data_IF_236086774315
#
_entry.id   IF_236086774315
#
_cell.length_a   1.000
_cell.length_b   1.000
_cell.length_c   1.000
_cell.angle_alpha   90.00
_cell.angle_beta   90.00
_cell.angle_gamma   90.00
#
_symmetry.space_group_name_H-M   'P 1'
#
loop_
_entity.id
_entity.type
_entity.pdbx_description
1 polymer ?
#
# COMPACT_ATOMS: atom_id res chain seq x y z
N UNK A 1 5.29 70.11 -44.97
CA UNK A 1 3.70 69.83 -44.49
C UNK A 1 4.43 68.27 -45.40
N UNK A 2 3.96 67.76 -43.99
CA UNK A 2 3.93 65.82 -43.93
C UNK A 2 3.17 66.02 -43.40
N UNK A 3 1.79 65.06 -43.52
CA UNK A 3 1.29 64.20 -42.36
C UNK A 3 1.68 62.86 -41.92
N UNK A 4 1.71 62.31 -40.73
CA UNK A 4 2.16 61.21 -40.22
C UNK A 4 0.94 59.94 -40.66
N UNK A 5 1.16 59.07 -41.15
CA UNK A 5 0.71 57.97 -41.20
C UNK A 5 -0.03 57.36 -39.92
N UNK A 6 -0.71 56.62 -39.71
CA UNK A 6 -2.34 55.89 -38.52
C UNK A 6 -1.55 54.75 -38.95
N UNK A 7 -0.57 53.84 -38.14
CA UNK A 7 -0.56 52.55 -38.22
C UNK A 7 -1.75 51.62 -37.24
N UNK A 8 -2.36 51.39 -37.59
CA UNK A 8 -3.21 50.70 -36.35
C UNK A 8 -2.26 49.23 -36.33
N UNK A 9 -1.53 49.09 -36.00
CA UNK A 9 -1.47 47.26 -35.37
C UNK A 9 -1.94 46.92 -34.73
N UNK A 10 -2.75 45.90 -34.96
CA UNK A 10 -4.16 44.94 -34.16
C UNK A 10 -2.98 43.66 -33.41
N UNK A 11 -2.99 43.83 -32.20
CA UNK A 11 -2.27 42.31 -31.88
C UNK A 11 -3.14 41.55 -31.86
N UNK A 12 -3.44 40.65 -32.37
CA UNK A 12 -3.90 39.51 -32.13
C UNK A 12 -3.80 38.45 -30.89
N UNK A 13 -5.01 38.32 -30.14
CA UNK A 13 -4.26 37.24 -28.73
C UNK A 13 -4.01 36.45 -29.17
N UNK A 14 -2.98 35.76 -27.97
CA UNK A 14 -2.16 34.56 -28.26
C UNK A 14 -3.28 33.71 -28.00
N UNK A 15 -2.87 32.62 -28.67
CA UNK A 15 -3.57 31.16 -28.88
C UNK A 15 -3.18 30.19 -27.95
N UNK A 16 -4.10 30.19 -26.69
CA UNK A 16 -3.56 29.72 -25.27
C UNK A 16 -3.41 28.10 -25.72
N UNK A 17 -2.60 27.47 -25.07
CA UNK A 17 -1.82 25.75 -25.40
C UNK A 17 -3.07 24.84 -25.24
N UNK A 18 -3.32 24.07 -26.31
CA UNK A 18 -4.24 23.07 -26.17
C UNK A 18 -3.40 22.09 -25.78
N UNK A 19 -4.16 21.68 -24.75
CA UNK A 19 -4.14 20.18 -24.20
C UNK A 19 -4.37 18.91 -24.99
N UNK A 20 -3.08 18.28 -25.67
CA UNK A 20 -3.66 17.16 -26.50
C UNK A 20 -4.50 16.26 -25.28
N UNK A 21 -5.47 15.50 -26.24
CA UNK A 21 -5.93 14.46 -25.94
C UNK A 21 -5.03 13.20 -25.55
N UNK A 22 -5.38 12.48 -24.48
CA UNK A 22 -4.84 11.52 -23.59
C UNK A 22 -4.51 10.17 -24.48
N UNK A 23 -3.43 10.21 -25.16
CA UNK A 23 -2.70 8.85 -25.50
C UNK A 23 -3.60 7.12 -25.41
N UNK A 24 -4.28 6.35 -26.43
CA UNK A 24 -5.17 5.36 -25.76
C UNK A 24 -3.73 4.46 -25.25
N UNK A 25 -3.99 4.11 -24.26
CA UNK A 25 -2.85 2.98 -23.73
C UNK A 25 -2.53 1.86 -24.67
N UNK A 26 -1.57 1.51 -25.30
CA UNK A 26 -1.08 0.69 -25.95
C UNK A 26 -1.45 -0.80 -25.11
N UNK A 27 -1.66 -1.69 -26.12
CA UNK A 27 -1.82 -2.77 -25.60
C UNK A 27 -0.59 -3.29 -26.03
N UNK A 28 -0.26 -3.76 -24.08
CA UNK A 28 1.03 -4.15 -24.02
C UNK A 28 0.75 -5.60 -23.79
N UNK A 29 1.09 -5.90 -24.91
CA UNK A 29 1.20 -7.84 -25.29
C UNK A 29 1.98 -8.20 -24.66
N UNK A 30 2.44 -8.29 -23.00
CA UNK A 30 3.23 -8.76 -22.41
C UNK A 30 3.49 -10.22 -22.36
N UNK A 31 4.46 -10.81 -23.21
CA UNK A 31 5.42 -11.64 -23.54
C UNK A 31 5.86 -12.39 -22.37
N UNK A 32 5.07 -13.13 -21.01
CA UNK A 32 5.83 -13.70 -20.23
C UNK A 32 6.79 -14.77 -20.84
N UNK A 33 8.09 -14.81 -19.85
CA UNK A 33 9.40 -15.53 -20.02
C UNK A 33 8.67 -16.94 -19.64
N UNK A 34 8.90 -17.85 -21.03
CA UNK A 34 8.08 -19.33 -20.86
C UNK A 34 9.26 -20.43 -19.75
N UNK A 35 10.13 -19.86 -18.69
CA UNK A 35 10.61 -20.32 -18.08
C UNK A 35 10.44 -20.84 -16.40
N UNK A 36 9.77 -19.54 -15.97
CA UNK A 36 9.44 -19.79 -14.74
C UNK A 36 8.60 -21.53 -14.25
N UNK A 37 9.82 -22.50 -14.06
CA UNK A 37 9.13 -23.57 -12.94
C UNK A 37 9.77 -23.28 -11.84
N UNK A 38 9.14 -23.42 -10.54
CA UNK A 38 9.83 -23.86 -9.46
C UNK A 38 10.78 -25.02 -9.37
N UNK A 39 12.30 -25.15 -8.88
CA UNK A 39 12.69 -25.88 -8.76
C UNK A 39 12.32 -27.16 -7.93
N UNK A 40 12.11 -28.48 -8.50
CA UNK A 40 12.07 -29.92 -7.13
C UNK A 40 12.66 -29.83 -6.61
N UNK A 41 12.28 -30.04 -4.67
CA UNK A 41 13.20 -29.86 -3.64
C UNK A 41 13.96 -31.25 -3.91
N UNK A 42 15.72 -30.62 -3.69
CA UNK A 42 16.60 -31.37 -3.43
C UNK A 42 16.51 -32.49 -2.43
N UNK A 43 16.40 -33.89 -2.65
CA UNK A 43 16.21 -34.85 -1.86
C UNK A 43 17.84 -35.12 -0.83
N UNK A 44 17.62 -35.41 0.25
CA UNK A 44 18.49 -35.48 0.93
C UNK A 44 18.95 -34.99 2.17
N UNK A 45 18.33 -34.21 3.12
CA UNK A 45 18.30 -33.76 4.18
C UNK A 45 17.26 -34.25 5.18
N UNK A 46 17.75 -34.60 5.99
CA UNK A 46 17.03 -35.42 7.38
C UNK A 46 15.88 -33.88 8.34
N UNK A 47 14.83 -34.46 8.54
CA UNK A 47 14.21 -32.96 9.00
C UNK A 47 15.12 -32.69 10.25
N UNK A 48 15.07 -31.36 10.66
CA UNK A 48 15.67 -30.30 11.87
C UNK A 48 14.42 -31.34 13.21
N UNK A 49 15.10 -32.03 13.82
CA UNK A 49 14.64 -32.06 15.72
C UNK A 49 13.78 -30.69 16.24
N UNK A 50 12.61 -30.84 16.39
CA UNK A 50 11.60 -29.68 17.36
C UNK A 50 12.34 -29.50 17.95
N UNK A 51 11.60 -28.54 18.94
CA UNK A 51 12.11 -28.34 20.36
C UNK A 51 10.99 -29.22 21.06
N UNK A 52 12.22 -30.11 22.16
CA UNK A 52 11.33 -30.82 22.77
C UNK A 52 10.42 -29.89 24.15
N UNK A 53 9.40 -30.11 24.16
CA UNK A 53 8.58 -29.74 25.44
C UNK A 53 9.04 -30.26 26.79
N UNK A 54 9.07 -28.82 28.06
CA UNK A 54 9.15 -29.38 29.01
C UNK A 54 8.32 -30.54 29.73
N UNK A 55 8.81 -31.49 30.42
CA UNK A 55 8.10 -32.32 30.86
C UNK A 55 7.67 -31.72 31.98
N UNK A 56 5.84 -32.18 32.31
CA UNK A 56 5.31 -31.88 33.01
C UNK A 56 5.33 -32.35 34.85
N UNK A 57 5.42 -31.63 35.41
CA UNK A 57 5.89 -32.66 36.82
C UNK A 57 4.54 -33.40 37.30
N UNK A 58 4.42 -34.95 37.51
CA UNK A 58 3.66 -35.56 37.69
C UNK A 58 2.86 -35.29 39.02
N UNK A 59 1.55 -35.15 39.33
CA UNK A 59 0.93 -35.16 40.39
C UNK A 59 0.52 -36.38 41.34
N UNK A 60 0.40 -36.41 42.40
CA UNK A 60 -0.21 -37.72 43.23
C UNK A 60 -1.79 -38.01 43.29
N UNK A 61 -1.67 -39.17 42.84
CA UNK A 61 -3.39 -39.58 43.00
C UNK A 61 -3.66 -39.43 44.79
N UNK A 62 -5.01 -39.03 44.60
CA UNK A 62 -5.73 -38.69 46.11
C UNK A 62 -7.30 -39.34 45.22
N UNK A 63 -7.68 -40.37 46.21
CA UNK A 63 -9.23 -41.26 46.36
C UNK A 63 -10.35 -40.15 45.73
N UNK A 64 -11.55 -40.86 45.06
CA UNK A 64 -12.55 -40.57 44.63
C UNK A 64 -13.18 -40.83 46.51
N UNK A 65 -14.27 -39.77 46.58
CA UNK A 65 -15.19 -39.60 47.15
C UNK A 65 -16.25 -39.22 46.25
N UNK A 66 -17.54 -39.90 46.68
CA UNK A 66 -18.36 -40.03 46.42
C UNK A 66 -19.04 -39.12 46.91
N UNK A 67 -20.09 -38.07 46.48
CA UNK A 67 -21.16 -36.98 47.00
C UNK A 67 -22.02 -36.39 45.49
N UNK A 68 -23.08 -36.80 45.83
CA UNK A 68 -24.71 -36.76 45.14
C UNK A 68 -25.10 -35.09 44.88
N UNK A 69 -25.67 -34.77 43.78
CA UNK A 69 -25.28 -33.41 43.43
C UNK A 69 -26.98 -32.55 43.99
N UNK A 70 -26.30 -31.78 44.61
CA UNK A 70 -27.60 -30.50 44.75
C UNK A 70 -27.68 -29.95 43.91
N UNK A 71 -29.12 -29.91 43.47
CA UNK A 71 -29.82 -28.67 42.31
C UNK A 71 -29.81 -27.52 42.86
N UNK A 72 -28.73 -26.46 41.96
CA UNK A 72 -28.84 -25.04 42.06
C UNK A 72 -29.75 -24.64 41.10
N UNK A 73 -30.96 -23.81 40.98
CA UNK A 73 -32.09 -23.21 40.49
C UNK A 73 -30.82 -21.98 39.77
N UNK A 74 -31.24 -21.90 38.41
CA UNK A 74 -30.28 -21.05 37.92
C UNK A 74 -31.23 -19.87 37.87
N UNK A 75 -30.43 -18.30 37.94
CA UNK A 75 -31.07 -17.44 37.29
C UNK A 75 -31.52 -17.19 36.70
N UNK A 76 -32.92 -16.30 36.08
CA UNK A 76 -33.62 -15.90 34.75
C UNK A 76 -32.23 -15.20 33.81
N UNK A 77 -32.28 -15.86 32.60
CA UNK A 77 -31.36 -15.24 31.60
C UNK A 77 -32.24 -14.42 31.19
N UNK A 78 -31.90 -13.37 31.09
CA UNK A 78 -32.22 -12.19 30.49
C UNK A 78 -32.11 -12.68 28.90
N UNK A 79 -33.25 -12.13 28.16
CA UNK A 79 -33.62 -12.31 27.00
C UNK A 79 -33.02 -11.60 26.26
N UNK A 80 -32.27 -11.80 25.57
CA UNK A 80 -31.21 -11.27 24.31
C UNK A 80 -31.92 -11.18 23.25
N UNK A 81 -32.35 -10.43 22.72
CA UNK A 81 -33.13 -10.08 21.27
C UNK A 81 -32.54 -10.87 20.40
N UNK A 82 -33.92 -11.60 19.98
CA UNK A 82 -33.25 -12.78 18.83
C UNK A 82 -33.35 -11.50 17.64
N UNK A 83 -32.61 -11.45 16.39
CA UNK A 83 -32.22 -10.87 15.32
C UNK A 83 -33.37 -11.68 14.72
N UNK A 84 -34.45 -10.42 13.97
CA UNK A 84 -35.45 -10.95 12.98
C UNK A 84 -34.94 -11.85 11.53
N UNK A 85 -35.21 -12.64 11.52
CA UNK A 85 -34.51 -13.90 10.57
C UNK A 85 -34.95 -13.14 9.30
N UNK A 86 -34.14 -13.27 8.15
CA UNK A 86 -34.47 -12.44 6.83
C UNK A 86 -35.08 -12.78 6.34
N UNK A 87 -36.02 -12.12 5.62
CA UNK A 87 -36.99 -12.44 4.73
C UNK A 87 -37.08 -13.39 3.94
N UNK A 88 -37.94 -14.45 3.80
CA UNK A 88 -38.27 -14.87 3.09
C UNK A 88 -38.55 -14.95 1.84
N UNK A 89 -37.72 -15.41 0.89
CA UNK A 89 -38.09 -14.61 -0.40
C UNK A 89 -39.89 -15.09 -0.75
N UNK A 90 -39.61 -14.07 -1.85
CA UNK A 90 -41.35 -14.35 -2.00
C UNK A 90 -41.42 -15.74 -3.07
N UNK A 91 -42.53 -16.58 -2.66
CA UNK A 91 -42.81 -17.87 -3.44
C UNK A 91 -42.89 -17.37 -4.86
N UNK A 92 -41.95 -17.77 -5.99
CA UNK A 92 -42.86 -17.45 -7.58
C UNK A 92 -44.12 -17.71 -7.37
N UNK A 93 -44.97 -16.96 -8.37
CA UNK A 93 -46.59 -17.37 -8.40
C UNK A 93 -46.20 -18.45 -9.60
N UNK A 94 -47.49 -19.60 -9.11
CA UNK A 94 -47.28 -20.89 -9.65
C UNK A 94 -47.62 -20.75 -11.40
N UNK A 95 -46.09 -21.20 -12.07
CA UNK A 95 -46.39 -20.59 -13.70
C UNK A 95 -47.55 -21.52 -13.92
N UNK A 96 -47.96 -20.63 -15.52
CA UNK A 96 -49.50 -20.60 -16.16
C UNK A 96 -49.19 -22.31 -16.52
N UNK A 97 -50.53 -22.71 -15.85
CA UNK A 97 -50.78 -24.26 -16.50
C UNK A 97 -51.11 -23.77 -17.91
N UNK A 98 -49.94 -24.08 -18.70
CA UNK A 98 -50.35 -24.17 -20.21
C UNK A 98 -50.71 -25.63 -20.80
N UNK A 99 -51.74 -25.87 -21.85
CA UNK A 99 -52.18 -27.09 -21.82
C UNK A 99 -51.50 -27.78 -23.19
N UNK A 100 -51.68 -29.29 -23.02
CA UNK A 100 -50.75 -29.98 -24.22
C UNK A 100 -51.23 -29.89 -25.07
N UNK A 101 -51.35 -29.15 -25.64
CA UNK A 101 -51.44 -28.64 -27.34
C UNK A 101 -50.37 -27.52 -27.20
N UNK A 102 -51.07 -26.41 -26.61
CA UNK A 102 -50.36 -25.32 -26.68
C UNK A 102 -48.65 -25.60 -25.75
N UNK A 103 -48.05 -26.81 -25.35
CA UNK A 103 -46.83 -27.15 -24.74
C UNK A 103 -46.25 -27.93 -25.67
N UNK A 104 -46.55 -28.66 -26.37
CA UNK A 104 -46.41 -29.23 -27.79
C UNK A 104 -46.25 -28.42 -28.78
N UNK A 105 -46.62 -27.27 -28.87
CA UNK A 105 -46.31 -26.49 -30.12
C UNK A 105 -45.01 -25.62 -30.01
N UNK A 106 -44.64 -25.10 -28.63
CA UNK A 106 -43.67 -24.94 -28.36
C UNK A 106 -42.37 -25.72 -28.14
N UNK A 107 -42.14 -26.62 -28.63
CA UNK A 107 -41.12 -27.55 -28.17
C UNK A 107 -40.08 -27.02 -29.37
N UNK A 108 -40.45 -26.93 -30.58
CA UNK A 108 -39.97 -26.72 -31.58
C UNK A 108 -39.13 -25.47 -31.59
N UNK A 109 -39.85 -24.04 -30.75
CA UNK A 109 -39.01 -22.69 -30.22
C UNK A 109 -38.12 -23.20 -28.81
N UNK A 110 -38.62 -24.50 -28.37
CA UNK A 110 -37.54 -25.20 -27.01
C UNK A 110 -36.65 -25.48 -27.75
N UNK A 111 -36.25 -26.28 -28.17
CA UNK A 111 -35.19 -26.68 -29.26
C UNK A 111 -34.54 -26.26 -29.85
N UNK A 112 -34.77 -24.57 -30.47
CA UNK A 112 -33.76 -23.86 -30.51
C UNK A 112 -33.27 -22.69 -29.35
N UNK A 113 -33.75 -22.99 -28.51
CA UNK A 113 -33.52 -22.43 -27.27
C UNK A 113 -34.35 -21.00 -27.54
N UNK A 114 -35.72 -20.87 -28.33
CA UNK A 114 -36.21 -19.52 -28.52
C UNK A 114 -37.23 -19.08 -27.52
N UNK A 115 -37.52 -20.06 -26.31
CA UNK A 115 -38.68 -19.95 -25.50
C UNK A 115 -38.10 -18.40 -24.70
N UNK A 116 -38.83 -18.19 -24.07
CA UNK A 116 -39.05 -16.80 -22.81
C UNK A 116 -38.76 -18.12 -21.97
N UNK A 117 -38.09 -17.13 -20.70
CA UNK A 117 -37.62 -18.66 -19.17
C UNK A 117 -39.18 -18.92 -18.92
N UNK A 118 -40.29 -18.50 -18.74
CA UNK A 118 -41.49 -19.24 -18.44
C UNK A 118 -41.95 -19.67 -19.04
N UNK A 119 -42.02 -20.52 -20.27
CA UNK A 119 -42.15 -21.00 -21.34
C UNK A 119 -41.43 -22.31 -21.16
N UNK A 120 -40.10 -22.22 -21.28
CA UNK A 120 -39.35 -23.00 -21.35
C UNK A 120 -39.67 -23.69 -19.56
N UNK A 121 -39.31 -23.54 -18.56
CA UNK A 121 -39.88 -24.18 -17.91
C UNK A 121 -40.83 -24.57 -17.71
N UNK A 122 -41.90 -24.29 -18.02
CA UNK A 122 -43.25 -24.85 -18.12
C UNK A 122 -43.17 -26.00 -19.40
N UNK A 123 -42.15 -26.33 -20.51
CA UNK A 123 -42.12 -27.55 -21.12
C UNK A 123 -41.52 -28.61 -20.48
N UNK A 124 -40.49 -28.35 -20.17
CA UNK A 124 -39.56 -29.17 -19.03
C UNK A 124 -39.90 -29.80 -18.27
N UNK A 125 -41.26 -29.06 -17.39
CA UNK A 125 -41.85 -29.64 -16.44
C UNK A 125 -42.84 -30.48 -17.02
N UNK A 126 -43.24 -30.47 -18.27
CA UNK A 126 -44.51 -31.44 -18.85
C UNK A 126 -43.78 -31.93 -19.65
N UNK A 127 -42.26 -31.73 -20.22
CA UNK A 127 -41.43 -33.38 -20.42
C UNK A 127 -41.10 -34.13 -19.60
N UNK A 128 -41.28 -34.21 -18.30
CA UNK A 128 -40.74 -35.13 -16.95
C UNK A 128 -42.40 -36.16 -16.86
N UNK A 129 -43.43 -35.68 -17.53
CA UNK A 129 -44.48 -36.14 -17.53
C UNK A 129 -45.49 -36.86 -18.82
N UNK A 130 -44.68 -36.57 -19.64
CA UNK A 130 -45.38 -36.71 -21.08
C UNK A 130 -44.25 -37.27 -22.01
N UNK A 131 -43.62 -38.32 -21.90
CA UNK A 131 -43.10 -40.05 -22.99
C UNK A 131 -43.15 -38.93 -24.47
N UNK A 132 -44.72 -38.86 -24.75
CA UNK A 132 -44.58 -38.23 -26.47
C UNK A 132 -44.17 -37.32 -26.64
N UNK A 133 -44.25 -36.07 -25.86
CA UNK A 133 -43.46 -34.78 -26.04
C UNK A 133 -42.35 -34.90 -25.61
N UNK A 134 -41.76 -35.93 -25.10
CA UNK A 134 -40.40 -36.09 -24.65
C UNK A 134 -39.64 -36.73 -26.00
N UNK A 135 -40.33 -37.77 -26.36
CA UNK A 135 -39.51 -38.24 -27.98
C UNK A 135 -39.28 -37.40 -28.86
N UNK A 136 -40.67 -36.25 -29.14
CA UNK A 136 -40.78 -35.15 -29.78
C UNK A 136 -39.46 -34.34 -29.94
N UNK A 137 -39.47 -33.92 -28.39
CA UNK A 137 -38.46 -32.78 -27.94
C UNK A 137 -36.78 -33.64 -28.35
N UNK A 138 -36.61 -35.01 -28.37
CA UNK A 138 -35.12 -35.35 -28.26
C UNK A 138 -35.44 -35.63 -30.20
N UNK A 139 -36.28 -35.72 -30.80
CA UNK A 139 -36.43 -35.76 -32.49
C UNK A 139 -35.93 -33.92 -32.64
N UNK A 140 -36.57 -33.15 -32.19
CA UNK A 140 -36.46 -31.52 -32.86
C UNK A 140 -35.31 -31.08 -32.28
N UNK A 141 -34.31 -31.83 -30.93
CA UNK A 141 -33.30 -31.00 -30.29
C UNK A 141 -31.58 -32.00 -31.96
N UNK A 142 -32.28 -33.15 -32.02
CA UNK A 142 -31.30 -33.90 -33.16
C UNK A 142 -31.19 -32.87 -34.36
N UNK A 143 -32.45 -32.90 -34.86
CA UNK A 143 -32.65 -32.00 -36.13
C UNK A 143 -32.10 -30.62 -35.83
N UNK A 144 -32.12 -30.11 -34.89
CA UNK A 144 -31.14 -28.36 -34.57
C UNK A 144 -29.50 -28.78 -34.62
N UNK A 145 -29.49 -30.14 -34.11
CA UNK A 145 -28.15 -30.36 -34.00
C UNK A 145 -27.25 -30.61 -35.65
N UNK A 146 -28.39 -31.03 -36.40
CA UNK A 146 -27.75 -31.12 -37.82
C UNK A 146 -27.70 -29.60 -38.75
N UNK A 147 -28.60 -28.79 -37.77
CA UNK A 147 -28.39 -27.65 -38.92
C UNK A 147 -27.18 -26.23 -38.44
N UNK A 148 -26.53 -27.01 -37.03
CA UNK A 148 -25.79 -26.19 -36.95
C UNK A 148 -24.44 -27.21 -37.56
N UNK A 149 -23.69 -26.80 -38.37
CA UNK A 149 -22.70 -27.34 -39.14
C UNK A 149 -21.90 -27.72 -38.15
N UNK A 150 -20.68 -28.90 -38.28
CA UNK A 150 -20.01 -29.54 -36.92
C UNK A 150 -18.97 -28.81 -36.54
N UNK A 151 -18.97 -27.43 -36.04
CA UNK A 151 -18.44 -26.97 -34.73
C UNK A 151 -18.33 -27.52 -33.99
N UNK A 152 -17.27 -28.48 -33.25
CA UNK A 152 -17.26 -29.41 -32.02
C UNK A 152 -17.22 -29.05 -31.17
N UNK A 153 -18.55 -30.07 -30.97
CA UNK A 153 -19.04 -29.70 -29.08
C UNK A 153 -17.55 -29.76 -27.95
N UNK A 154 -16.86 -30.01 -28.32
CA UNK A 154 -15.83 -30.07 -27.73
C UNK A 154 -15.28 -28.58 -27.42
N UNK A 155 -15.26 -28.24 -25.98
CA UNK A 155 -15.13 -27.21 -25.73
C UNK A 155 -14.00 -26.77 -25.97
N UNK A 156 -13.46 -25.51 -26.66
CA UNK A 156 -12.42 -24.87 -26.70
C UNK A 156 -11.28 -24.98 -25.48
N UNK A 157 -10.20 -25.96 -25.24
CA UNK A 157 -9.69 -26.32 -23.98
C UNK A 157 -9.22 -24.96 -23.92
N UNK A 158 -8.92 -23.71 -24.59
CA UNK A 158 -8.73 -22.92 -24.12
C UNK A 158 -10.02 -21.45 -23.62
N UNK A 159 -11.41 -22.63 -23.52
CA UNK A 159 -12.52 -21.05 -23.67
C UNK A 159 -12.48 -20.64 -21.97
N UNK A 160 -12.47 -21.86 -21.55
CA UNK A 160 -11.91 -21.22 -19.69
C UNK A 160 -10.80 -20.30 -19.02
N UNK A 161 -9.88 -20.49 -19.93
CA UNK A 161 -8.82 -19.75 -19.59
C UNK A 161 -9.36 -18.30 -20.19
N UNK A 162 -9.58 -18.09 -21.38
CA UNK A 162 -10.12 -16.46 -22.19
C UNK A 162 -11.28 -16.49 -21.41
N UNK A 163 -12.31 -17.14 -20.99
CA UNK A 163 -13.41 -16.75 -20.14
C UNK A 163 -12.93 -16.39 -18.73
N UNK A 164 -11.91 -16.76 -18.38
CA UNK A 164 -11.61 -16.50 -17.09
C UNK A 164 -10.43 -14.84 -17.40
N UNK A 165 -9.62 -15.57 -18.04
CA UNK A 165 -8.68 -14.02 -18.47
C UNK A 165 -9.67 -12.68 -18.86
N UNK A 166 -10.84 -13.06 -20.12
CA UNK A 166 -11.93 -11.98 -19.63
C UNK A 166 -12.70 -11.71 -18.31
N UNK A 167 -13.19 -12.14 -17.80
CA UNK A 167 -13.49 -11.89 -16.26
C UNK A 167 -12.66 -11.30 -15.82
N UNK A 168 -11.00 -11.97 -15.04
CA UNK A 168 -10.42 -10.95 -15.14
C UNK A 168 -10.29 -9.39 -15.32
N UNK A 169 -9.64 -8.94 -16.43
CA UNK A 169 -9.55 -7.97 -17.12
C UNK A 169 -10.72 -7.38 -17.31
N UNK A 170 -12.08 -7.50 -16.76
CA UNK A 170 -13.03 -6.52 -16.26
C UNK A 170 -13.51 -6.51 -15.61
N UNK A 171 -12.72 -7.34 -14.45
CA UNK A 171 -12.74 -6.99 -12.32
C UNK A 171 -11.13 -6.99 -12.46
N UNK A 172 -10.68 -5.79 -12.54
CA UNK A 172 -9.62 -5.82 -12.20
C UNK A 172 -9.77 -6.13 -10.63
N UNK A 173 -8.69 -7.37 -10.07
CA UNK A 173 -8.82 -7.62 -8.38
C UNK A 173 -8.02 -7.03 -7.51
N UNK A 174 -9.53 -6.14 -7.33
CA UNK A 174 -8.98 -5.53 -6.32
C UNK A 174 -8.81 -6.10 -4.66
N UNK A 175 -7.41 -6.34 -5.10
CA UNK A 175 -7.14 -6.64 -3.23
C UNK A 175 -7.17 -5.75 -2.41
N UNK A 176 -7.62 -5.72 -1.73
CA UNK A 176 -7.48 -4.53 -0.93
C UNK A 176 -6.26 -3.96 -0.10
N UNK A 177 -5.69 -3.49 -1.01
CA UNK A 177 -4.17 -2.75 -0.17
C UNK A 177 -4.76 -1.92 1.09
N UNK A 178 -4.16 -2.63 1.72
CA UNK A 178 -4.38 -1.98 3.46
C UNK A 178 -4.02 -0.80 3.55
N UNK A 179 -4.66 0.11 3.72
CA UNK A 179 -4.42 1.67 4.29
C UNK A 179 -3.31 2.64 4.53
N UNK A 180 -2.92 1.63 5.16
CA UNK A 180 -1.26 2.29 5.90
C UNK A 180 -0.60 2.01 4.33
N UNK A 181 -0.78 0.49 3.99
CA UNK A 181 0.51 0.96 2.89
C UNK A 181 0.25 1.15 1.48
N UNK A 182 -1.08 1.76 1.18
CA UNK A 182 -1.90 2.36 0.15
C UNK A 182 -1.53 4.08 -0.24
N UNK A 183 -0.51 4.74 1.18
CA UNK A 183 0.25 5.94 1.33
C UNK A 183 1.68 5.62 0.15
N UNK A 184 2.75 4.54 0.63
CA UNK A 184 3.24 3.91 -0.08
C UNK A 184 3.26 3.67 -1.48
N UNK A 185 2.10 2.78 -1.93
CA UNK A 185 1.74 2.43 -3.05
C UNK A 185 1.46 3.71 -4.17
N UNK A 186 1.29 4.68 -3.85
CA UNK A 186 0.50 6.32 -4.23
C UNK A 186 1.71 6.95 -4.51
N UNK A 187 2.70 7.13 -3.54
CA UNK A 187 3.50 8.06 -3.36
C UNK A 187 4.79 7.41 -4.57
N UNK A 188 5.05 6.06 -4.39
CA UNK A 188 6.23 5.40 -5.42
C UNK A 188 5.46 5.34 -6.74
N UNK A 189 3.92 5.12 -6.63
CA UNK A 189 3.18 5.52 -8.06
C UNK A 189 3.03 6.76 -8.79
N UNK A 190 3.40 7.97 -8.00
CA UNK A 190 3.82 9.66 -8.28
C UNK A 190 5.11 9.45 -8.63
N UNK A 191 6.13 8.63 -7.84
CA UNK A 191 7.60 9.10 -8.47
C UNK A 191 8.31 8.15 -9.77
N UNK A 192 7.21 7.07 -9.93
CA UNK A 192 7.20 6.38 -10.81
C UNK A 192 7.00 6.94 -12.58
N UNK A 193 5.85 8.16 -12.33
CA UNK A 193 5.07 8.61 -13.26
C UNK A 193 5.87 9.66 -13.29
N UNK A 194 6.60 10.56 -12.23
CA UNK A 194 7.86 11.21 -12.85
C UNK A 194 9.00 10.87 -13.96
N UNK A 195 9.44 9.60 -13.35
CA UNK A 195 10.45 8.83 -13.89
C UNK A 195 10.18 8.98 -15.24
N UNK A 196 8.86 8.33 -15.50
CA UNK A 196 8.62 8.08 -16.95
C UNK A 196 8.30 9.42 -17.60
N UNK A 197 8.52 9.88 -17.49
CA UNK A 197 7.82 11.74 -17.90
C UNK A 197 9.43 12.14 -18.28
N UNK A 198 10.84 11.41 -18.16
CA UNK A 198 11.82 12.41 -18.27
C UNK A 198 12.87 11.49 -19.04
N UNK A 199 13.19 12.44 -19.81
CA UNK A 199 14.06 12.28 -21.17
C UNK A 199 15.44 11.86 -20.46
N UNK A 200 16.59 10.95 -21.22
CA UNK A 200 17.77 10.70 -21.46
C UNK A 200 18.42 11.39 -20.53
N UNK A 201 18.70 13.00 -20.86
CA UNK A 201 19.06 13.83 -20.13
C UNK A 201 19.19 14.25 -19.04
N UNK A 202 17.94 14.17 -18.52
CA UNK A 202 17.50 14.37 -17.14
C UNK A 202 17.79 13.32 -15.95
N UNK A 203 18.13 11.85 -16.46
CA UNK A 203 18.23 10.64 -16.01
C UNK A 203 19.55 10.95 -15.61
N UNK A 204 20.56 11.26 -16.17
CA UNK A 204 21.69 11.91 -15.75
C UNK A 204 22.17 13.56 -14.97
N UNK A 205 21.08 13.92 -14.81
CA UNK A 205 20.88 15.15 -13.95
C UNK A 205 21.52 15.35 -12.63
N UNK A 206 22.60 15.86 -12.15
CA UNK A 206 23.12 16.32 -11.00
C UNK A 206 21.90 16.02 -9.90
N UNK A 207 21.31 15.59 -8.84
CA UNK A 207 20.87 15.38 -7.92
C UNK A 207 21.44 15.90 -6.23
N UNK A 208 21.63 16.51 -5.49
CA UNK A 208 21.53 17.40 -4.20
C UNK A 208 20.76 16.97 -3.51
N UNK A 209 21.15 15.52 -2.99
CA UNK A 209 20.55 14.83 -1.49
C UNK A 209 21.10 15.63 -0.43
N UNK A 210 20.32 16.20 0.92
CA UNK A 210 20.18 16.79 1.67
C UNK A 210 19.41 16.13 2.97
N UNK A 211 20.27 16.28 3.82
CA UNK A 211 20.02 15.38 5.41
C UNK A 211 20.23 16.35 6.74
N UNK A 212 19.74 15.88 7.56
CA UNK A 212 20.50 16.16 8.96
C UNK A 212 20.93 15.22 9.60
N UNK A 213 22.23 15.26 10.21
CA UNK A 213 23.25 14.34 10.76
C UNK A 213 23.21 14.37 12.44
N UNK A 214 22.17 15.07 13.25
CA UNK A 214 21.67 15.55 14.25
C UNK A 214 22.26 16.38 14.66
N UNK A 215 23.49 17.00 13.88
CA UNK A 215 23.87 17.98 14.48
C UNK A 215 23.88 18.97 13.42
N UNK A 216 23.80 19.07 12.08
CA UNK A 216 23.89 19.96 11.22
C UNK A 216 23.46 19.37 10.07
N UNK A 217 23.34 19.96 9.26
CA UNK A 217 22.59 19.51 7.55
C UNK A 217 23.39 19.32 6.49
N UNK A 218 23.80 17.71 6.58
CA UNK A 218 24.69 17.48 5.66
C UNK A 218 24.20 17.03 4.26
N UNK A 219 25.37 17.07 2.69
CA UNK A 219 24.24 16.43 1.67
C UNK A 219 25.76 16.15 0.92
N UNK A 220 25.14 15.32 -0.32
CA UNK A 220 25.63 14.59 -1.06
C UNK A 220 25.47 14.72 -2.49
N UNK A 221 26.25 15.20 -3.39
CA UNK A 221 25.23 14.70 -4.59
C UNK A 221 25.36 13.62 -5.53
N UNK A 222 24.79 13.20 -6.16
CA UNK A 222 24.38 11.76 -6.98
C UNK A 222 23.69 12.28 -8.35
N UNK A 223 23.48 10.73 -8.72
CA UNK A 223 22.26 11.47 -10.00
C UNK A 223 20.84 10.26 -9.42
N UNK A 224 19.98 10.53 -10.68
CA UNK A 224 18.46 10.36 -10.39
C UNK A 224 18.59 8.81 -10.29
N UNK A 225 19.38 8.14 -11.23
CA UNK A 225 19.90 6.76 -10.85
C UNK A 225 20.14 6.04 -9.01
N UNK A 226 21.05 6.93 -9.24
CA UNK A 226 21.87 6.58 -7.69
C UNK A 226 20.47 7.00 -6.76
N UNK A 227 19.70 8.17 -6.28
CA UNK A 227 19.03 8.22 -5.55
C UNK A 227 17.37 7.21 -5.67
N UNK A 228 17.12 6.56 -6.99
CA UNK A 228 16.14 5.60 -7.18
C UNK A 228 17.10 4.19 -6.82
N UNK A 229 18.41 4.52 -7.32
CA UNK A 229 19.10 3.08 -5.86
C UNK A 229 19.41 2.96 -4.64
N UNK A 230 19.16 3.73 -4.24
CA UNK A 230 19.06 3.87 -2.82
C UNK A 230 17.84 3.92 -2.34
N UNK A 231 16.45 4.91 -2.80
CA UNK A 231 14.87 4.17 -2.05
C UNK A 231 15.25 2.65 -2.56
N UNK A 232 15.26 2.10 -3.56
CA UNK A 232 15.23 0.69 -3.67
C UNK A 232 16.39 -0.66 -2.57
N UNK A 233 17.55 -0.30 -2.71
CA UNK A 233 18.28 -0.95 -1.25
C UNK A 233 18.04 -0.92 0.24
N UNK A 234 17.29 0.57 0.32
CA UNK A 234 16.80 0.76 2.20
C UNK A 234 15.21 0.34 1.98
N UNK A 235 14.60 0.49 0.78
CA UNK A 235 13.53 -0.29 0.61
C UNK A 235 13.59 -2.20 0.67
N UNK A 236 14.74 -2.46 0.61
CA UNK A 236 15.06 -3.92 0.94
C UNK A 236 15.16 -4.49 2.37
N UNK A 237 14.86 -3.12 3.50
CA UNK A 237 14.94 -3.59 4.66
C UNK A 237 13.48 -4.21 4.99
N UNK A 238 12.05 -3.74 4.22
CA UNK A 238 10.81 -4.25 4.27
C UNK A 238 10.88 -5.52 3.39
N UNK A 239 11.27 -5.80 2.74
CA UNK A 239 11.34 -6.99 1.76
C UNK A 239 11.95 -8.12 2.68
N UNK A 240 13.01 -7.71 2.76
CA UNK A 240 13.32 -9.31 3.97
C UNK A 240 12.44 -9.45 4.89
N UNK A 241 12.09 -8.45 5.65
CA UNK A 241 11.36 -8.82 6.87
C UNK A 241 10.24 -8.87 6.18
N UNK A 242 9.68 -9.23 4.97
CA UNK A 242 8.74 -9.82 4.42
C UNK A 242 9.27 -11.08 3.34
N UNK A 243 9.90 -11.44 3.68
CA UNK A 243 10.44 -12.88 3.47
C UNK A 243 10.91 -13.05 1.67
N UNK A 244 11.02 -11.32 1.26
CA UNK A 244 11.14 -11.39 -0.41
C UNK A 244 12.54 -10.96 -0.45
N UNK A 245 12.85 -11.24 -1.75
CA UNK A 245 14.43 -11.15 -2.32
C UNK A 245 15.06 -9.67 -1.85
N UNK A 246 16.07 -9.74 -1.28
CA UNK A 246 16.54 -8.27 -0.55
C UNK A 246 17.63 -7.84 -2.26
N UNK A 247 17.38 -6.92 -2.29
CA UNK A 247 18.38 -6.28 -4.08
C UNK A 247 19.77 -6.55 -3.38
N UNK A 248 20.63 -6.06 -2.00
CA UNK A 248 21.66 -6.08 -1.49
C UNK A 248 22.33 -7.50 -1.18
N UNK A 249 21.07 -8.86 -1.45
CA UNK A 249 21.44 -9.70 -0.88
C UNK A 249 21.23 -10.20 0.67
N UNK A 250 21.81 -11.26 0.86
CA UNK A 250 21.85 -12.09 2.02
C UNK A 250 22.71 -11.58 3.31
N UNK A 251 23.52 -11.07 2.67
CA UNK A 251 24.24 -10.41 3.69
C UNK A 251 24.55 -8.47 3.95
N UNK A 252 23.33 -8.43 3.50
CA UNK A 252 22.85 -6.78 3.69
C UNK A 252 23.00 -6.10 4.87
N UNK A 253 23.47 -4.98 4.97
CA UNK A 253 23.73 -4.08 6.13
C UNK A 253 21.75 -3.82 6.50
N UNK A 254 22.02 -4.31 7.82
CA UNK A 254 20.53 -3.69 8.58
C UNK A 254 20.53 -1.75 8.68
N UNK A 255 21.06 -1.01 8.35
CA UNK A 255 20.86 0.10 8.90
C UNK A 255 20.82 0.34 7.26
N UNK A 256 20.13 1.58 7.21
CA UNK A 256 19.83 2.64 5.88
C UNK A 256 20.67 3.45 5.78
N UNK A 257 21.69 4.27 6.14
CA UNK A 257 22.83 4.86 5.68
C UNK A 257 23.80 3.76 5.07
N UNK A 258 24.11 2.15 5.53
CA UNK A 258 25.08 1.49 5.35
C UNK A 258 24.63 0.69 4.18
N UNK A 259 23.87 1.07 3.68
CA UNK A 259 22.77 0.33 2.30
C UNK A 259 23.30 1.23 1.45
N UNK A 260 22.58 2.42 1.75
CA UNK A 260 22.99 3.23 0.58
C UNK A 260 24.29 3.29 0.46
N UNK A 261 25.16 3.39 1.44
CA UNK A 261 26.95 3.09 1.38
C UNK A 261 27.52 2.24 0.59
N UNK A 262 26.91 1.10 0.56
CA UNK A 262 26.82 -0.01 0.28
C UNK A 262 26.64 -0.29 -1.53
N UNK A 263 24.95 0.14 -1.19
CA UNK A 263 25.07 0.54 -3.17
C UNK A 263 25.83 1.29 -4.05
N UNK A 264 26.32 2.72 -3.48
CA UNK A 264 27.13 3.38 -4.07
C UNK A 264 28.25 3.00 -4.69
N UNK A 265 28.67 2.06 -3.24
CA UNK A 265 30.42 1.82 -3.49
C UNK A 265 30.65 0.47 -4.53
N UNK A 266 29.27 -0.55 -3.98
CA UNK A 266 29.34 -1.63 -5.17
C UNK A 266 28.57 -2.19 -5.72
N UNK A 267 27.69 -1.21 -5.97
CA UNK A 267 26.83 -1.55 -7.22
C UNK A 267 26.48 -1.56 -8.53
N UNK A 268 25.93 -1.58 -9.30
CA UNK A 268 25.68 -1.68 -10.33
C UNK A 268 25.70 -0.07 -11.30
N UNK A 269 25.65 0.79 -10.72
CA UNK A 269 25.89 1.64 -11.17
C UNK A 269 27.09 2.60 -11.67
N UNK A 270 28.28 1.59 -10.70
CA UNK A 270 29.65 1.44 -11.13
C UNK A 270 30.21 0.90 -12.49
N UNK A 271 28.90 -0.30 -13.13
CA UNK A 271 29.62 -0.22 -14.62
C UNK A 271 28.97 0.20 -15.70
N UNK A 272 30.03 0.73 -16.57
CA UNK A 272 29.73 0.76 -17.49
C UNK A 272 28.67 0.68 -18.30
N UNK A 273 27.77 -0.15 -18.41
CA UNK A 273 26.70 -0.60 -18.66
C UNK A 273 25.06 -0.35 -18.15
N UNK A 274 25.42 0.64 -16.80
CA UNK A 274 24.46 0.95 -15.86
C UNK A 274 24.75 2.89 -16.06
N UNK A 275 25.99 2.95 -16.28
CA UNK A 275 26.34 4.19 -16.75
C UNK A 275 25.81 4.45 -18.42
N UNK A 276 25.39 3.22 -19.02
CA UNK A 276 24.84 3.71 -20.30
C UNK A 276 23.22 3.55 -20.18
N UNK A 277 22.49 3.17 -19.52
CA UNK A 277 20.85 3.22 -18.83
C UNK A 277 20.79 3.12 -17.73
N UNK A 278 20.65 4.54 -17.57
CA UNK A 278 20.89 4.95 -16.06
C UNK A 278 18.75 4.95 -15.77
N UNK A 279 18.04 4.50 -16.43
CA UNK A 279 16.83 4.56 -16.35
C UNK A 279 16.50 2.74 -15.91
N UNK A 280 17.57 2.21 -16.41
CA UNK A 280 17.25 0.48 -16.01
C UNK A 280 16.73 0.08 -14.54
N UNK A 281 17.21 1.09 -13.72
CA UNK A 281 17.46 1.25 -12.10
C UNK A 281 15.62 1.13 -12.05
N UNK A 282 15.22 1.85 -12.84
CA UNK A 282 13.49 2.20 -12.54
C UNK A 282 12.61 0.60 -12.21
N UNK A 283 12.80 -0.05 -13.42
CA UNK A 283 12.04 -1.45 -13.09
C UNK A 283 11.64 -2.24 -12.04
N UNK A 284 13.55 -2.44 -12.02
CA UNK A 284 13.68 -2.84 -11.01
C UNK A 284 12.96 -2.83 -9.01
N UNK A 285 13.26 -1.64 -9.31
CA UNK A 285 12.69 -0.58 -8.05
C UNK A 285 11.17 -0.98 -8.10
N UNK A 286 10.90 -0.43 -9.17
CA UNK A 286 9.22 -0.51 -9.29
C UNK A 286 8.55 -2.39 -8.89
N UNK A 287 9.17 -3.13 -9.75
CA UNK A 287 8.58 -3.84 -9.51
C UNK A 287 8.85 -4.85 -7.82
N UNK A 288 9.93 -4.25 -7.29
CA UNK A 288 10.19 -4.58 -5.95
C UNK A 288 8.95 -3.95 -4.99
N UNK A 289 8.52 -2.59 -5.18
CA UNK A 289 7.51 -1.98 -4.48
C UNK A 289 6.22 -3.22 -4.74
N UNK A 290 5.85 -3.10 -6.20
CA UNK A 290 4.77 -4.22 -6.27
C UNK A 290 4.92 -5.13 -5.53
N UNK A 291 5.74 -5.65 -5.02
CA UNK A 291 5.55 -7.36 -4.45
C UNK A 291 5.85 -7.01 -3.09
N UNK A 292 5.92 -5.80 -2.40
CA UNK A 292 5.93 -5.54 -1.10
C UNK A 292 4.37 -5.47 -0.80
N UNK A 293 3.70 -4.19 -1.94
CA UNK A 293 2.27 -4.30 -1.66
C UNK A 293 1.67 -5.24 -1.91
N UNK A 294 1.86 -6.02 -3.17
CA UNK A 294 1.23 -7.87 -2.98
C UNK A 294 1.18 -8.09 -2.17
N UNK A 295 2.00 -8.68 -0.86
CA UNK A 295 3.00 -9.37 0.26
C UNK A 295 1.68 -8.56 0.77
N UNK A 296 1.95 -7.72 1.67
CA UNK A 296 0.95 -6.97 2.54
C UNK A 296 -0.44 -7.28 2.11
N UNK A 297 -1.06 -6.97 1.08
CA UNK A 297 -2.26 -6.99 0.97
C UNK A 297 -3.15 -8.90 0.95
N UNK A 298 -2.11 -9.75 0.99
CA UNK A 298 -2.80 -10.63 1.19
C UNK A 298 -1.91 -11.34 2.86
N UNK A 299 -1.15 -10.72 3.39
CA UNK A 299 -0.85 -11.29 5.20
C UNK A 299 -1.88 -10.96 5.66
N UNK A 300 -2.91 -9.82 5.79
CA UNK A 300 -3.61 -9.89 6.49
C UNK A 300 -3.55 -9.06 7.83
N UNK A 301 -4.49 -9.14 9.03
CA UNK A 301 -4.25 -7.97 9.81
C UNK A 301 -3.75 -7.81 10.71
N UNK A 302 -2.66 -9.22 11.18
CA UNK A 302 -1.57 -9.45 12.20
C UNK A 302 -0.31 -8.77 11.52
N UNK A 303 -0.09 -9.00 9.92
CA UNK A 303 1.59 -8.23 10.02
C UNK A 303 1.30 -6.76 10.28
N UNK A 304 0.73 -6.02 9.99
CA UNK A 304 0.98 -4.42 10.88
C UNK A 304 1.80 -4.24 11.61
N UNK A 305 2.13 -4.86 12.45
CA UNK A 305 2.88 -4.98 13.48
C UNK A 305 3.87 -5.74 13.53
N UNK A 306 4.11 -6.28 12.80
CA UNK A 306 5.61 -7.05 12.33
C UNK A 306 6.58 -5.74 12.64
N UNK A 307 7.71 -6.62 13.68
CA UNK A 307 8.77 -4.89 13.46
C UNK A 307 9.95 -5.32 12.54
N UNK A 308 10.43 -4.69 11.98
CA UNK A 308 10.94 -3.76 10.76
C UNK A 308 12.18 -3.43 11.40
N UNK A 309 13.36 -4.19 11.78
CA UNK A 309 14.56 -3.71 11.87
C UNK A 309 15.43 -2.74 10.85
N UNK A 310 15.97 -1.22 11.21
CA UNK A 310 16.44 -0.57 10.91
C UNK A 310 18.20 -0.29 11.76
N UNK A 311 18.45 -1.38 11.55
CA UNK A 311 19.30 -1.36 12.39
C UNK A 311 19.63 -0.47 14.14
N UNK A 312 19.85 0.04 14.51
CA UNK A 312 19.63 0.75 15.50
C UNK A 312 18.19 0.92 16.07
N UNK A 313 16.98 0.65 15.64
CA UNK A 313 15.93 1.03 16.17
C UNK A 313 15.10 -0.03 15.17
N UNK A 314 13.96 -0.58 15.38
CA UNK A 314 12.66 -0.96 14.83
C UNK A 314 11.23 -0.32 15.03
N UNK A 315 10.41 -0.54 13.83
CA UNK A 315 9.57 0.04 13.22
C UNK A 315 8.42 -1.07 13.20
N UNK A 316 7.04 -0.60 13.47
CA UNK A 316 5.83 -1.43 12.89
C UNK A 316 5.62 -1.08 11.52
N UNK A 317 5.83 -2.97 11.09
CA UNK A 317 5.58 -2.48 9.41
C UNK A 317 4.80 -1.79 8.51
N UNK A 318 3.29 -1.36 9.36
CA UNK A 318 2.62 -0.37 9.08
C UNK A 318 3.23 0.87 8.92
N UNK A 319 4.46 1.37 10.24
CA UNK A 319 4.68 2.68 10.07
C UNK A 319 6.14 2.67 9.37
N UNK A 320 6.49 1.31 8.99
CA UNK A 320 7.69 1.89 7.84
C UNK A 320 7.39 1.78 6.61
N UNK A 321 5.84 1.75 6.21
CA UNK A 321 5.37 1.55 4.47
C UNK A 321 4.88 3.02 4.71
N UNK A 322 4.48 3.64 5.69
CA UNK A 322 4.75 5.10 5.81
C UNK A 322 5.57 5.84 5.75
N UNK A 323 7.14 5.07 6.24
CA UNK A 323 8.23 5.99 6.35
C UNK A 323 8.87 6.05 5.24
N UNK A 324 8.56 4.85 4.27
CA UNK A 324 9.18 4.94 2.65
C UNK A 324 8.30 5.64 1.97
N UNK A 325 7.25 5.54 2.33
CA UNK A 325 6.44 6.61 1.78
C UNK A 325 6.82 8.27 1.55
N UNK A 326 7.10 9.07 2.91
CA UNK A 326 7.70 9.68 2.68
C UNK A 326 9.05 10.31 2.03
N UNK A 327 9.69 8.90 2.28
CA UNK A 327 11.07 8.72 1.24
C UNK A 327 10.78 9.19 0.11
N UNK A 328 10.24 8.16 -0.49
CA UNK A 328 9.75 8.65 -2.04
C UNK A 328 9.31 9.89 -1.96
N UNK A 329 8.60 10.88 -1.14
CA UNK A 329 7.88 11.92 -1.41
C UNK A 329 9.35 13.08 -1.66
N UNK A 330 10.08 13.03 -0.29
CA UNK A 330 11.24 13.71 -0.29
C UNK A 330 12.23 13.47 -1.40
N UNK A 331 12.37 12.35 -1.70
CA UNK A 331 13.78 12.02 -2.87
C UNK A 331 12.78 12.50 -5.06
N UNK A 332 11.46 12.30 -4.76
CA UNK A 332 10.88 12.62 -5.96
C UNK A 332 10.87 14.69 -5.78
N UNK A 333 11.04 15.30 -4.64
CA UNK A 333 11.20 16.69 -4.51
C UNK A 333 12.51 16.79 -4.66
N UNK A 334 13.29 16.41 -4.27
CA UNK A 334 15.00 16.24 -4.85
C UNK A 334 15.52 16.40 -6.23
N UNK A 335 14.67 15.34 -7.36
CA UNK A 335 14.67 14.77 -8.16
C UNK A 335 14.42 15.77 -9.14
N UNK A 336 12.45 16.34 -8.69
CA UNK A 336 12.16 17.64 -9.53
C UNK A 336 12.48 18.99 -9.40
N UNK A 337 13.68 19.12 -8.65
CA UNK A 337 13.93 20.40 -8.08
C UNK A 337 16.00 20.09 -9.34
N UNK A 338 16.29 18.97 -9.39
CA UNK A 338 16.87 19.07 -10.29
C UNK A 338 17.08 19.00 -11.43
N UNK A 339 15.26 18.97 -12.04
CA UNK A 339 15.30 18.89 -13.61
C UNK A 339 13.93 20.17 -13.60
N UNK A 340 13.72 20.81 -12.76
CA UNK A 340 12.94 21.95 -13.36
C UNK A 340 11.70 21.45 -13.64
N UNK A 341 11.01 20.41 -12.58
CA UNK A 341 10.06 19.77 -12.83
C UNK A 341 8.54 20.15 -11.33
N UNK A 342 7.81 20.26 -12.30
CA UNK A 342 6.45 20.63 -11.22
C UNK A 342 5.98 19.31 -10.18
N UNK A 343 6.41 19.21 -9.02
CA UNK A 343 5.86 18.28 -8.34
C UNK A 343 4.68 18.18 -7.14
N UNK A 344 3.85 18.47 -7.21
CA UNK A 344 2.78 18.54 -6.13
C UNK A 344 3.34 17.68 -4.60
N UNK A 345 2.92 18.50 -3.93
CA UNK A 345 2.62 17.86 -2.30
C UNK A 345 1.80 16.66 -2.62
N UNK A 346 1.99 15.26 -1.63
CA UNK A 346 0.86 14.25 -0.98
C UNK A 346 -0.33 15.00 -0.66
N UNK A 347 -1.38 14.03 -1.26
CA UNK A 347 -2.82 14.12 -0.47
C UNK A 347 -2.77 14.27 0.73
N UNK A 348 -3.61 15.67 1.17
CA UNK A 348 -3.99 15.47 3.01
C UNK A 348 -4.13 14.48 3.27
N UNK A 349 -4.57 13.67 3.24
CA UNK A 349 -4.95 12.25 4.15
C UNK A 349 -3.39 11.46 4.31
N UNK A 350 -3.17 11.47 2.97
CA UNK A 350 -1.17 11.00 3.41
C UNK A 350 -0.43 11.59 4.04
N UNK A 351 0.09 12.73 3.42
CA UNK A 351 0.05 13.80 4.46
C UNK A 351 0.18 13.25 5.85
N UNK A 352 -1.06 13.69 6.18
CA UNK A 352 -1.32 13.70 7.82
C UNK A 352 -0.77 12.44 7.85
N UNK A 353 -0.96 11.47 7.63
CA UNK A 353 -0.38 9.71 8.13
C UNK A 353 1.11 9.97 8.38
N UNK A 354 1.94 10.33 6.94
CA UNK A 354 3.36 11.05 7.07
C UNK A 354 3.72 11.90 8.55
N UNK A 355 2.97 12.91 8.89
CA UNK A 355 2.89 14.09 10.41
C UNK A 355 2.41 13.34 11.58
N UNK A 356 1.78 12.36 11.12
CA UNK A 356 1.29 11.38 12.59
C UNK A 356 2.45 10.62 12.61
N UNK A 357 3.46 10.07 11.86
CA UNK A 357 4.34 9.14 12.43
C UNK A 357 5.12 9.68 12.63
N UNK A 358 5.47 11.17 12.08
CA UNK A 358 6.75 11.70 13.14
C UNK A 358 6.45 12.44 14.08
N UNK A 359 5.24 12.48 14.37
CA UNK A 359 4.57 13.53 16.12
C UNK A 359 4.90 12.27 16.57
N UNK A 360 4.77 11.00 16.31
CA UNK A 360 4.67 9.53 17.30
C UNK A 360 6.52 9.32 17.71
N UNK A 361 7.24 9.68 16.55
CA UNK A 361 8.59 9.49 16.83
C UNK A 361 8.95 10.61 18.00
N UNK A 362 8.89 11.60 17.71
CA UNK A 362 9.31 12.86 18.09
C UNK A 362 9.95 12.54 20.25
N UNK A 363 9.07 11.45 20.80
CA UNK A 363 9.31 11.70 22.46
C UNK A 363 10.48 10.64 22.13
N UNK A 364 11.01 9.62 21.65
CA UNK A 364 12.31 8.70 21.40
C UNK A 364 13.08 9.42 20.58
N UNK A 365 13.12 10.32 19.84
CA UNK A 365 13.98 11.14 19.06
C UNK A 365 14.27 11.95 19.85
N UNK A 366 13.66 12.59 20.71
CA UNK A 366 14.16 13.61 21.87
C UNK A 366 14.95 12.58 22.84
N UNK A 367 14.41 11.64 23.19
CA UNK A 367 15.09 10.67 24.63
C UNK A 367 16.59 10.32 23.50
N UNK A 368 16.79 9.88 22.30
CA UNK A 368 17.99 9.88 21.88
C UNK A 368 18.65 10.76 21.90
N UNK A 369 18.52 12.27 21.43
CA UNK A 369 19.25 13.44 21.10
C UNK A 369 19.67 13.68 22.93
N UNK A 370 18.79 13.46 23.88
CA UNK A 370 19.62 13.18 24.83
C UNK A 370 20.99 12.28 25.57
N UNK A 371 20.52 11.12 25.25
CA UNK A 371 21.63 10.10 25.19
C UNK A 371 22.72 10.59 24.52
N UNK A 372 22.55 11.07 23.50
CA UNK A 372 24.08 11.56 22.37
C UNK A 372 24.46 13.02 23.01
N UNK A 373 23.81 13.33 24.14
CA UNK A 373 24.35 14.38 25.06
C UNK A 373 24.25 15.90 23.69
N UNK A 374 23.05 16.08 22.80
CA UNK A 374 22.51 16.74 21.88
C UNK A 374 21.09 17.55 22.38
N UNK A 375 20.98 17.18 23.55
CA UNK A 375 19.69 17.88 24.29
C UNK A 375 20.01 18.15 25.82
N UNK A 376 19.21 18.95 26.03
CA UNK A 376 19.48 19.32 27.79
C UNK A 376 18.57 18.11 28.40
N UNK A 377 18.91 17.71 29.96
CA UNK A 377 17.81 17.20 30.10
C UNK A 377 16.65 17.05 30.42
N UNK A 378 16.26 16.16 30.82
CA UNK A 378 14.14 16.30 31.18
C UNK A 378 13.79 17.40 32.54
N UNK A 379 13.36 18.12 32.23
CA UNK A 379 13.14 18.80 33.37
C UNK A 379 12.06 18.38 34.70
N UNK A 380 11.48 17.71 34.21
CA UNK A 380 10.58 16.99 34.99
C UNK A 380 10.83 15.06 35.29
N UNK A 381 11.30 14.93 35.83
CA UNK A 381 10.98 13.21 35.72
C UNK A 381 9.90 12.72 36.88
N UNK A 382 8.94 11.95 35.43
CA UNK A 382 7.25 11.86 35.72
C UNK A 382 7.55 10.20 35.93
N UNK A 383 6.39 9.78 36.50
CA UNK A 383 6.30 8.48 36.55
C UNK A 383 5.56 7.86 34.91
N UNK A 384 5.98 6.47 34.50
CA UNK A 384 5.64 5.94 33.59
C UNK A 384 4.00 6.19 32.90
N UNK A 385 3.04 6.95 32.38
CA UNK A 385 1.76 6.95 32.17
C UNK A 385 1.29 7.84 32.97
N UNK A 386 2.06 8.78 33.44
CA UNK A 386 1.39 10.26 34.04
C UNK A 386 1.62 11.56 33.02
N UNK A 387 0.88 12.30 32.89
CA UNK A 387 0.66 13.73 32.06
C UNK A 387 2.02 14.69 32.63
N UNK A 388 2.97 14.54 31.49
CA UNK A 388 3.89 15.24 31.90
C UNK A 388 4.15 16.83 30.60
N UNK A 389 5.27 17.56 30.86
CA UNK A 389 5.39 18.71 30.22
C UNK A 389 5.50 18.25 28.67
N UNK A 390 4.35 19.49 27.61
CA UNK A 390 4.04 18.68 26.15
C UNK A 390 4.15 19.99 25.38
N UNK A 391 4.94 19.81 23.99
CA UNK A 391 4.84 20.58 23.03
C UNK A 391 3.43 20.42 22.02
N UNK A 392 2.64 21.13 22.13
CA UNK A 392 1.61 21.46 20.70
C UNK A 392 1.97 21.70 19.44
N UNK A 393 2.17 20.91 18.61
CA UNK A 393 2.66 20.79 16.91
C UNK A 393 1.52 21.02 16.65
N UNK A 394 1.10 22.12 15.65
CA UNK A 394 0.53 22.26 14.39
C UNK A 394 0.84 21.99 12.76
N UNK A 395 0.46 21.39 12.20
CA UNK A 395 0.77 21.88 10.65
C UNK A 395 -0.14 21.27 10.31
N UNK A 396 -0.51 22.75 9.39
CA UNK A 396 -1.53 23.43 8.44
C UNK A 396 -2.45 22.79 7.56
N UNK A 397 -3.50 21.79 8.00
CA UNK A 397 -4.06 21.44 6.85
C UNK A 397 -3.73 19.76 7.43
N UNK A 398 -3.10 19.26 8.09
CA UNK A 398 -3.10 17.97 8.57
C UNK A 398 -3.27 17.44 9.78
N UNK A 399 -3.51 18.78 10.71
CA UNK A 399 -3.56 18.37 11.97
C UNK A 399 -2.92 18.89 13.33
N UNK A 400 -3.40 18.56 14.40
CA UNK A 400 -3.05 18.85 15.76
C UNK A 400 -2.16 17.74 16.64
N UNK A 401 -0.82 18.13 17.15
CA UNK A 401 -0.20 16.58 18.13
C UNK A 401 0.35 17.26 19.29
N UNK A 402 0.08 16.43 20.56
CA UNK A 402 0.58 17.02 21.77
C UNK A 402 2.13 16.09 21.80
N UNK A 403 2.93 16.71 22.02
CA UNK A 403 4.45 16.06 22.11
C UNK A 403 4.96 15.85 23.60
N UNK A 404 4.59 14.88 24.17
CA UNK A 404 5.62 14.50 25.70
C UNK A 404 7.21 15.14 25.57
N UNK A 405 7.50 16.04 26.18
CA UNK A 405 9.08 16.09 26.21
C UNK A 405 9.98 15.26 27.38
N UNK A 406 9.43 15.21 28.56
CA UNK A 406 10.51 14.62 29.16
C UNK A 406 10.62 13.39 28.93
N UNK A 407 9.75 12.48 29.08
CA UNK A 407 9.97 10.85 28.94
C UNK A 407 8.90 10.44 27.78
N UNK A 408 9.55 9.53 26.87
CA UNK A 408 8.60 8.85 25.59
C UNK A 408 7.33 8.62 26.29
N UNK A 409 7.62 8.02 27.84
CA UNK A 409 6.48 6.96 28.60
C UNK A 409 5.65 8.25 29.23
N UNK A 410 5.82 9.12 29.17
CA UNK A 410 4.53 10.01 29.50
C UNK A 410 3.60 10.63 28.76
N UNK A 411 2.19 10.58 29.04
CA UNK A 411 1.14 10.81 28.34
C UNK A 411 0.86 12.49 28.17
N UNK A 412 1.26 12.67 26.60
CA UNK A 412 0.70 13.75 26.24
C UNK A 412 -0.43 14.65 26.86
N UNK A 413 -0.26 16.01 27.66
CA UNK A 413 -1.26 16.70 28.41
C UNK A 413 -1.74 18.23 27.60
N UNK A 414 -2.89 18.79 26.87
CA UNK A 414 -3.03 19.53 26.77
C UNK A 414 -2.95 20.98 27.51
N UNK A 415 -3.43 20.41 28.82
CA UNK A 415 -3.55 21.25 30.24
C UNK A 415 -1.38 21.49 30.72
N UNK A 416 -0.48 20.62 30.42
CA UNK A 416 0.39 20.60 30.56
C UNK A 416 1.45 21.18 29.61
N UNK A 417 0.66 21.82 28.20
CA UNK A 417 1.44 22.24 27.43
C UNK A 417 2.03 23.29 27.67
N UNK A 418 3.65 23.70 27.44
CA UNK A 418 4.65 24.81 27.64
C UNK A 418 5.33 25.31 26.45
N UNK A 419 4.91 24.92 25.03
CA UNK A 419 5.29 25.28 23.87
C UNK A 419 3.97 24.93 23.05
N UNK A 420 4.45 25.95 21.95
CA UNK A 420 3.30 25.40 20.71
C UNK A 420 4.51 25.75 19.32
N UNK A 421 4.26 24.79 18.38
CA UNK A 421 5.01 25.26 16.75
C UNK A 421 3.98 25.24 16.03
N UNK A 422 3.86 26.21 15.06
CA UNK A 422 2.93 25.77 13.68
C UNK A 422 3.43 25.77 12.75
N UNK A 423 3.69 24.96 11.79
CA UNK A 423 4.49 24.81 10.66
C UNK A 423 3.38 24.68 9.44
N UNK A 424 3.55 25.42 8.44
CA UNK A 424 2.82 24.88 6.75
C UNK A 424 3.12 23.87 6.55
N UNK A 425 2.81 23.14 5.68
CA UNK A 425 3.21 21.81 5.19
C UNK A 425 4.28 21.14 4.38
N UNK A 426 4.59 22.55 3.85
CA UNK A 426 6.18 22.59 3.63
C UNK A 426 7.11 22.68 4.42
N UNK A 427 7.15 24.07 5.30
CA UNK A 427 7.98 24.47 6.09
C UNK A 427 8.22 22.72 7.20
N UNK A 428 7.59 22.18 7.52
CA UNK A 428 7.00 20.60 7.87
C UNK A 428 8.13 19.68 7.16
N UNK A 429 7.87 19.32 5.83
CA UNK A 429 8.39 18.72 5.05
C UNK A 429 9.80 19.17 4.70
N UNK A 430 10.16 20.45 4.34
CA UNK A 430 11.86 20.92 4.52
C UNK A 430 12.62 20.65 5.98
N UNK A 431 12.29 20.52 7.02
CA UNK A 431 12.46 20.29 8.42
C UNK A 431 12.12 18.69 8.62
N UNK A 432 11.69 17.74 8.04
CA UNK A 432 11.60 16.60 8.37
C UNK A 432 12.31 15.79 7.57
N UNK A 433 12.34 16.31 6.10
CA UNK A 433 13.23 15.72 5.09
C UNK A 433 14.76 16.35 5.82
N UNK A 434 15.29 17.32 6.39
CA UNK A 434 16.88 18.11 6.90
C UNK A 434 17.01 18.66 5.83
N UNK A 435 16.29 19.04 4.91
CA UNK A 435 16.57 20.18 4.11
C UNK A 435 16.68 21.91 3.75
N UNK A 436 16.39 21.52 5.69
CA UNK A 436 16.07 23.22 6.26
C UNK A 436 16.94 22.94 7.76
N UNK A 437 18.25 24.06 7.99
CA UNK A 437 18.44 23.56 9.00
C UNK A 437 17.52 24.10 10.26
N UNK A 438 17.16 23.49 11.75
CA UNK A 438 15.92 23.47 12.51
C UNK A 438 16.13 24.68 12.81
N UNK A 439 17.49 25.71 13.21
CA UNK A 439 17.44 27.11 13.85
C UNK A 439 16.55 28.23 12.43
N UNK A 440 16.61 27.55 11.27
CA UNK A 440 15.93 28.07 9.87
C UNK A 440 14.74 28.02 9.83
N UNK A 441 14.10 27.05 10.46
CA UNK A 441 12.49 26.40 9.90
C UNK A 441 11.67 27.61 10.31
N UNK A 442 11.01 27.71 9.06
CA UNK A 442 9.77 29.05 9.07
C UNK A 442 8.70 28.27 9.94
N UNK A 443 8.88 28.34 11.35
CA UNK A 443 7.41 28.04 12.18
C UNK A 443 7.28 29.32 13.20
N UNK A 444 5.54 29.28 13.52
CA UNK A 444 4.95 29.66 14.46
C UNK A 444 5.39 29.87 15.47
N UNK A 445 5.91 30.36 16.85
CA UNK A 445 6.98 30.05 17.82
C UNK A 445 6.04 30.19 19.10
N UNK A 446 5.42 29.75 19.95
CA UNK A 446 5.03 30.62 21.33
C UNK A 446 5.54 29.41 22.63
N UNK A 447 5.74 30.01 24.03
CA UNK A 447 6.36 29.29 25.01
C UNK A 447 7.75 29.21 25.40
N UNK A 448 8.06 27.92 25.70
CA UNK A 448 9.52 28.03 26.58
C UNK A 448 10.27 27.40 24.73
N UNK A 449 11.54 28.46 24.81
CA UNK A 449 11.96 28.65 23.81
C UNK A 449 12.94 27.39 23.86
N UNK A 450 13.38 26.67 24.48
CA UNK A 450 14.02 26.20 24.56
C UNK A 450 13.10 24.04 24.13
N UNK A 451 12.39 24.14 25.34
CA UNK A 451 11.22 22.90 24.37
C UNK A 451 11.36 22.95 23.05
N UNK A 452 10.65 24.62 22.34
CA UNK A 452 10.90 24.47 21.02
C UNK A 452 12.14 23.84 20.13
N UNK A 453 12.80 24.28 20.48
CA UNK A 453 13.96 24.09 19.54
C UNK A 453 14.71 22.52 20.21
N UNK A 454 14.05 22.15 21.08
CA UNK A 454 14.79 21.10 21.51
C UNK A 454 13.93 19.86 20.46
N UNK A 455 12.58 20.35 20.06
CA UNK A 455 11.54 19.38 19.30
C UNK A 455 12.35 19.85 17.66
N UNK A 456 12.28 21.06 17.11
CA UNK A 456 12.56 21.42 15.72
C UNK A 456 14.03 20.30 15.73
N UNK A 457 14.75 20.38 16.18
CA UNK A 457 15.81 20.19 16.21
C UNK A 457 15.72 18.17 16.15
N UNK A 458 15.03 17.85 16.93
CA UNK A 458 14.89 16.34 17.24
C UNK A 458 13.93 16.23 15.39
N UNK A 459 13.07 17.02 15.30
CA UNK A 459 12.02 16.19 13.86
C UNK A 459 12.88 16.54 12.78
N UNK A 460 14.34 17.32 12.32
CA UNK A 460 14.82 17.08 11.56
C UNK A 460 16.39 15.90 12.07
N UNK A 461 16.19 15.11 12.86
CA UNK A 461 17.06 14.42 13.18
C UNK A 461 16.26 13.22 12.77
N UNK A 462 15.30 13.09 12.82
CA UNK A 462 14.56 11.97 11.81
C UNK A 462 14.81 11.91 10.52
N UNK A 463 15.39 13.20 9.71
CA UNK A 463 15.89 12.46 8.10
C UNK A 463 16.41 11.27 8.56
N UNK A 464 16.71 11.19 7.29
CA UNK A 464 17.46 9.88 6.80
C UNK A 464 17.76 9.40 5.69
N UNK A 465 19.26 8.72 5.54
CA UNK A 465 19.98 9.01 4.53
C UNK A 465 19.62 7.53 3.61
#
# INVERSE_FOLDING_TARGET
VSRPDDGTGGTEPAEAPRIPPPRPAAEDSGRWPAHWHPAPPADGAPPPRGPQEPRRPQEPHEQQEQQEPQEHQEPAAESRGRLPAPPVPPVPPPAPQLSHAVLKSLLGAWALAACPPEETAAVEAHLNHCNPCADEALRLREAVGLLHTEQSLDLDPLLRSRVLAGCLGRRPARIPVPDWAGVYDAEAARLDALLRDMGEAEWRAPVRLRWFDGRRQVGRDTTVAGVIGHLMVVDGILAASLGLPDPLGADAPGDPEARTEAYWHDGPELSPEAAAEPEAVREPWREQGHALVRTVSFAGRGARMLPVPYGGFSLPLRDSFVDRAFECWVHAGDIAEAIDYPYEPPASAHLRRMVDLYARLLPDALAQRRRAGLAGPPRRLGTAGAPGRTLHLEVEGSGHWYIPLDSPAALPSEAETVARIALDREAFYQLAAGHVPPEEAAAGQIGDPEAIRDVLFATASLSRM
#
